data_IF_766762678897
#
_entry.id   IF_766762678897
#
_cell.length_a   1.000
_cell.length_b   1.000
_cell.length_c   1.000
_cell.angle_alpha   90.00
_cell.angle_beta   90.00
_cell.angle_gamma   90.00
#
_symmetry.space_group_name_H-M   'P 1'
#
loop_
_entity.id
_entity.type
_entity.pdbx_description
1 polymer ?
#
# COMPACT_ATOMS: atom_id res chain seq x y z
N UNK A 1 63.57 -68.71 3.30
CA UNK A 1 62.58 -68.02 4.32
C UNK A 1 61.92 -66.80 3.87
N UNK A 2 60.26 -67.57 3.79
CA UNK A 2 59.35 -67.27 3.65
C UNK A 2 58.99 -65.99 5.20
N UNK A 3 58.49 -64.76 4.58
CA UNK A 3 57.77 -64.07 5.71
C UNK A 3 56.54 -63.89 5.03
N UNK A 4 55.25 -64.58 5.01
CA UNK A 4 53.77 -64.14 4.48
C UNK A 4 53.02 -63.32 5.83
N UNK A 5 52.65 -62.38 5.18
CA UNK A 5 52.19 -61.56 6.44
C UNK A 5 50.89 -61.45 6.17
N UNK A 6 49.64 -63.21 6.72
CA UNK A 6 48.66 -62.49 6.43
C UNK A 6 47.47 -61.67 7.12
N UNK A 7 47.88 -60.73 7.32
CA UNK A 7 46.88 -59.15 8.62
C UNK A 7 45.72 -58.98 7.84
N UNK A 8 44.46 -60.02 7.62
CA UNK A 8 43.25 -60.19 7.72
C UNK A 8 42.95 -59.61 9.34
N UNK A 9 42.28 -58.99 10.02
CA UNK A 9 41.68 -58.00 10.97
C UNK A 9 41.79 -56.74 11.16
N UNK A 10 41.21 -55.70 10.67
CA UNK A 10 41.14 -54.17 11.07
C UNK A 10 39.97 -54.14 11.34
N UNK A 11 39.98 -54.18 12.86
CA UNK A 11 38.64 -54.57 13.79
C UNK A 11 38.36 -52.76 13.50
N UNK A 12 37.10 -52.43 13.28
CA UNK A 12 36.73 -51.37 13.25
C UNK A 12 36.29 -50.97 14.96
N UNK A 13 37.09 -49.98 15.18
CA UNK A 13 36.50 -49.65 16.78
C UNK A 13 35.50 -48.70 16.73
N UNK A 14 34.11 -49.04 17.20
CA UNK A 14 32.86 -48.54 17.36
C UNK A 14 33.39 -47.67 18.76
N UNK A 15 33.30 -46.24 19.27
CA UNK A 15 33.05 -46.00 20.28
C UNK A 15 32.02 -46.61 21.11
N UNK A 16 31.16 -47.19 21.79
CA UNK A 16 30.30 -47.86 22.39
C UNK A 16 29.60 -46.98 23.21
N UNK A 17 30.26 -45.84 23.42
CA UNK A 17 29.72 -45.28 24.82
C UNK A 17 30.27 -43.54 25.05
N UNK A 18 29.34 -43.01 24.88
CA UNK A 18 29.38 -41.39 25.13
C UNK A 18 29.81 -41.09 26.82
N UNK A 19 31.20 -40.50 26.86
CA UNK A 19 30.95 -40.14 28.05
C UNK A 19 29.99 -39.60 29.20
N UNK A 20 30.26 -39.11 30.60
CA UNK A 20 29.18 -38.32 31.29
C UNK A 20 29.20 -36.96 30.68
N UNK A 21 30.17 -36.30 29.84
CA UNK A 21 29.88 -35.48 29.07
C UNK A 21 29.20 -35.21 27.85
N UNK A 22 27.61 -35.41 27.82
CA UNK A 22 26.97 -35.18 26.88
C UNK A 22 27.31 -34.05 25.88
N UNK A 23 27.41 -34.24 24.36
CA UNK A 23 27.86 -33.67 23.67
C UNK A 23 26.85 -32.72 23.26
N UNK A 24 26.79 -31.31 23.40
CA UNK A 24 25.31 -30.44 22.95
C UNK A 24 24.53 -31.05 22.19
N UNK A 25 23.64 -31.49 22.14
CA UNK A 25 23.06 -31.72 21.15
C UNK A 25 22.53 -30.69 20.22
N UNK A 26 23.44 -30.03 19.13
CA UNK A 26 22.92 -29.33 18.06
C UNK A 26 21.31 -28.86 17.74
N UNK A 27 20.57 -28.09 17.73
CA UNK A 27 19.10 -28.62 17.92
C UNK A 27 19.09 -28.49 16.45
N UNK A 28 18.16 -29.80 16.26
CA UNK A 28 17.91 -30.01 14.74
C UNK A 28 17.65 -28.82 14.26
N UNK A 29 17.82 -28.56 12.89
CA UNK A 29 18.08 -27.85 11.87
C UNK A 29 15.87 -28.36 11.54
N UNK A 30 15.27 -27.44 11.73
CA UNK A 30 14.46 -27.30 11.27
C UNK A 30 14.07 -27.99 9.91
N UNK A 31 13.94 -29.50 9.93
CA UNK A 31 13.54 -30.39 8.57
C UNK A 31 12.90 -29.54 7.56
N UNK A 32 12.84 -28.23 7.22
CA UNK A 32 12.10 -27.70 6.17
C UNK A 32 11.79 -28.74 4.97
N UNK A 33 12.70 -29.44 4.64
CA UNK A 33 12.47 -30.56 3.50
C UNK A 33 11.68 -31.50 4.09
N UNK A 34 11.65 -31.87 5.12
CA UNK A 34 10.68 -33.38 5.82
C UNK A 34 9.49 -32.53 5.03
N UNK A 35 9.24 -31.06 6.26
CA UNK A 35 7.74 -30.47 6.03
C UNK A 35 6.99 -30.27 4.18
N UNK A 36 8.04 -29.74 3.38
CA UNK A 36 8.21 -29.82 2.15
C UNK A 36 7.47 -30.98 1.37
N UNK A 37 8.38 -32.38 2.07
CA UNK A 37 7.83 -33.93 1.23
C UNK A 37 6.78 -34.05 1.93
N UNK A 38 6.68 -33.96 3.23
CA UNK A 38 5.09 -33.88 4.02
C UNK A 38 3.87 -33.64 2.87
N UNK A 39 3.95 -32.12 3.13
CA UNK A 39 3.17 -31.34 1.79
C UNK A 39 3.13 -31.89 0.67
N UNK A 40 4.37 -31.97 0.14
CA UNK A 40 3.86 -32.90 -1.25
C UNK A 40 3.48 -34.25 -1.31
N UNK A 41 3.13 -35.69 -0.28
CA UNK A 41 2.82 -36.39 -0.24
C UNK A 41 1.75 -36.34 0.40
N UNK A 42 1.14 -35.30 0.72
CA UNK A 42 -0.24 -35.17 1.30
C UNK A 42 -1.34 -34.61 -0.25
N UNK A 43 -0.49 -33.42 -0.76
CA UNK A 43 -0.65 -32.95 -2.05
C UNK A 43 -0.64 -34.16 -2.99
N UNK A 44 -0.10 -35.02 -3.01
CA UNK A 44 0.13 -35.65 -4.04
C UNK A 44 -1.09 -37.33 -3.80
N UNK A 45 -1.50 -37.26 -2.49
CA UNK A 45 -2.66 -37.98 -2.27
C UNK A 45 -4.45 -37.75 -2.18
N UNK A 46 -3.89 -36.62 -2.61
CA UNK A 46 -5.63 -35.21 -2.91
C UNK A 46 -5.34 -35.45 -4.28
N UNK A 47 -4.55 -35.53 -5.44
CA UNK A 47 -4.84 -35.81 -6.46
C UNK A 47 -4.70 -37.19 -6.88
N UNK A 48 -5.68 -37.90 -7.51
CA UNK A 48 -6.06 -39.15 -7.73
C UNK A 48 -5.52 -39.12 -9.52
N UNK A 49 -4.54 -39.87 -9.83
CA UNK A 49 -4.21 -40.05 -11.05
C UNK A 49 -2.55 -39.48 -11.49
N UNK A 50 -1.32 -40.09 -10.98
CA UNK A 50 -0.02 -40.03 -11.23
C UNK A 50 0.11 -39.32 -12.69
N UNK A 51 0.57 -38.26 -12.82
CA UNK A 51 1.38 -37.47 -13.87
C UNK A 51 1.30 -35.75 -13.77
N UNK A 52 1.60 -34.94 -13.42
CA UNK A 52 1.70 -33.59 -13.46
C UNK A 52 0.16 -32.94 -14.92
N UNK A 53 -0.94 -33.86 -14.38
CA UNK A 53 -2.21 -34.12 -15.47
C UNK A 53 -3.05 -32.63 -15.58
N UNK A 54 -3.44 -31.87 -16.38
CA UNK A 54 -4.04 -30.59 -16.23
C UNK A 54 -4.89 -30.21 -14.62
N UNK A 55 -5.25 -31.30 -13.92
CA UNK A 55 -5.63 -31.50 -12.52
C UNK A 55 -4.66 -30.65 -11.57
N UNK A 56 -3.48 -30.90 -11.92
CA UNK A 56 -2.57 -30.33 -10.24
C UNK A 56 -2.88 -29.03 -10.90
N UNK A 57 -2.29 -28.77 -12.72
CA UNK A 57 -2.43 -27.59 -12.95
C UNK A 57 -3.61 -26.29 -12.58
N UNK A 58 -4.85 -27.39 -12.56
CA UNK A 58 -5.91 -26.37 -12.05
C UNK A 58 -6.02 -26.15 -10.84
N UNK A 59 -5.63 -26.99 -10.18
CA UNK A 59 -5.01 -26.50 -8.46
C UNK A 59 -4.36 -25.45 -8.25
N UNK A 60 -3.37 -25.65 -9.17
CA UNK A 60 -2.27 -24.34 -8.73
C UNK A 60 -2.76 -22.89 -9.37
N UNK A 61 -3.75 -23.11 -10.52
CA UNK A 61 -4.26 -22.40 -10.81
C UNK A 61 -5.36 -21.78 -10.08
N UNK A 62 -5.95 -22.39 -9.15
CA UNK A 62 -6.83 -22.04 -8.49
C UNK A 62 -6.45 -21.25 -6.93
N UNK A 63 -5.28 -22.06 -6.46
CA UNK A 63 -5.00 -21.85 -5.25
C UNK A 63 -3.95 -20.57 -5.54
N UNK A 64 -3.76 -19.68 -7.09
CA UNK A 64 -3.16 -18.62 -7.31
C UNK A 64 -4.13 -17.61 -7.64
N UNK A 65 -5.70 -17.79 -7.89
CA UNK A 65 -6.35 -16.96 -8.29
C UNK A 65 -7.08 -16.71 -6.92
N UNK A 66 -6.57 -17.71 -5.55
CA UNK A 66 -7.26 -17.23 -4.43
C UNK A 66 -6.36 -16.82 -3.89
N UNK A 67 -5.08 -16.57 -3.50
CA UNK A 67 -4.07 -15.58 -3.21
C UNK A 67 -4.07 -14.40 -3.79
N UNK A 68 -4.53 -14.49 -5.20
CA UNK A 68 -4.43 -13.15 -5.69
C UNK A 68 -5.80 -12.37 -5.15
N UNK A 69 -6.93 -12.87 -5.19
CA UNK A 69 -8.28 -12.38 -4.13
C UNK A 69 -7.89 -12.30 -3.27
N UNK A 70 -7.09 -12.28 -2.65
CA UNK A 70 -6.54 -11.91 -1.05
C UNK A 70 -6.09 -10.76 -1.03
N UNK A 71 -5.44 -10.50 -2.12
CA UNK A 71 -4.62 -9.00 -2.10
C UNK A 71 -5.54 -8.01 -2.26
N UNK A 72 -6.80 -8.08 -2.66
CA UNK A 72 -7.71 -7.11 -2.83
C UNK A 72 -8.05 -6.08 -1.09
N UNK A 73 -7.64 -6.73 0.05
CA UNK A 73 -7.68 -6.45 1.63
C UNK A 73 -6.73 -5.10 1.22
N UNK A 74 -7.44 -3.93 1.81
CA UNK A 74 -7.00 -2.27 2.09
C UNK A 74 -7.29 -1.77 3.33
N UNK A 75 -6.87 -0.88 3.98
CA UNK A 75 -6.93 -0.25 5.16
C UNK A 75 -7.07 1.62 5.19
N UNK A 76 -8.60 2.09 5.07
CA UNK A 76 -8.67 3.63 5.31
C UNK A 76 -8.20 4.02 6.51
N UNK A 77 -7.51 5.27 6.45
CA UNK A 77 -7.47 5.81 8.05
C UNK A 77 -8.72 6.38 8.37
N UNK A 78 -8.48 6.77 9.97
CA UNK A 78 -10.03 7.59 10.59
C UNK A 78 -10.27 8.73 9.60
N UNK A 79 -9.56 9.51 9.14
CA UNK A 79 -9.96 10.97 8.60
C UNK A 79 -9.78 10.91 7.22
N UNK A 80 -9.69 9.60 6.26
CA UNK A 80 -9.93 9.30 4.68
C UNK A 80 -10.96 8.54 4.57
N UNK A 81 -11.81 9.13 3.12
CA UNK A 81 -12.68 8.04 2.68
C UNK A 81 -12.02 7.37 1.58
N UNK A 82 -12.09 6.34 0.97
CA UNK A 82 -12.15 5.43 0.02
C UNK A 82 -13.24 5.64 -1.15
N UNK A 83 -12.66 5.79 -2.49
CA UNK A 83 -13.50 5.73 -3.49
C UNK A 83 -13.03 4.31 -4.22
N UNK A 84 -13.63 3.51 -4.13
CA UNK A 84 -13.82 2.18 -5.06
C UNK A 84 -13.71 2.46 -6.39
N UNK A 85 -13.26 1.81 -7.23
CA UNK A 85 -13.29 1.77 -8.86
C UNK A 85 -12.77 0.32 -9.29
N UNK A 86 -13.85 0.02 -10.32
CA UNK A 86 -14.01 -1.09 -11.16
C UNK A 86 -13.25 -0.82 -12.37
N UNK A 87 -12.74 -1.47 -13.11
CA UNK A 87 -12.54 -0.55 -14.34
C UNK A 87 -12.30 0.54 -14.89
N UNK A 88 -11.92 0.97 -13.82
CA UNK A 88 -11.99 3.33 -13.64
C UNK A 88 -13.50 3.25 -13.78
N UNK A 89 -14.03 2.81 -12.80
CA UNK A 89 -15.52 3.28 -13.10
C UNK A 89 -16.09 3.27 -11.87
N UNK A 90 -16.14 4.24 -11.04
CA UNK A 90 -16.93 4.75 -9.77
C UNK A 90 -17.97 3.40 -9.26
N UNK A 91 -17.65 2.73 -8.41
CA UNK A 91 -18.68 1.82 -7.50
C UNK A 91 -19.08 2.16 -6.45
N UNK A 92 -18.50 2.97 -5.52
CA UNK A 92 -18.78 3.47 -4.41
C UNK A 92 -18.03 3.79 -3.18
N UNK A 93 -18.38 4.22 -2.50
CA UNK A 93 -17.47 4.67 -1.21
C UNK A 93 -16.68 3.78 0.39
N UNK A 94 -16.31 3.93 0.31
CA UNK A 94 -15.85 2.76 1.65
C UNK A 94 -14.91 4.07 3.05
N UNK A 95 -16.26 3.90 3.94
CA UNK A 95 -15.26 4.56 5.21
C UNK A 95 -14.16 3.72 5.80
N UNK A 96 -13.36 4.55 7.15
CA UNK A 96 -12.61 3.65 7.67
C UNK A 96 -12.35 2.35 8.09
N UNK A 97 -11.33 2.12 7.83
CA UNK A 97 -10.87 0.33 8.83
C UNK A 97 -10.66 -0.42 7.07
N UNK A 98 -10.88 -1.89 7.68
CA UNK A 98 -10.68 -2.84 7.02
C UNK A 98 -11.96 -2.95 5.84
N UNK A 99 -11.34 -2.61 4.80
CA UNK A 99 -12.63 -2.70 3.52
C UNK A 99 -11.49 -3.90 2.50
N UNK A 100 -12.45 -4.28 1.54
CA UNK A 100 -11.91 -5.28 0.32
C UNK A 100 -12.02 -4.75 -0.70
N UNK A 101 -11.40 -4.52 -1.97
CA UNK A 101 -12.34 -4.75 -3.18
C UNK A 101 -11.57 -5.09 -4.20
N UNK A 102 -11.45 -5.49 -5.53
CA UNK A 102 -11.48 -6.11 -5.97
C UNK A 102 -9.72 -5.92 -6.47
N UNK A 103 -8.74 -6.81 -6.78
CA UNK A 103 -7.40 -6.96 -6.75
C UNK A 103 -7.13 -5.49 -7.94
N UNK A 104 -5.86 -5.34 -7.98
CA UNK A 104 -5.35 -4.76 -9.37
C UNK A 104 -4.79 -5.90 -10.16
N UNK A 105 -5.17 -5.89 -11.81
CA UNK A 105 -5.72 -4.48 -12.67
C UNK A 105 -7.09 -4.26 -12.45
N UNK A 106 -7.99 -5.08 -11.75
CA UNK A 106 -9.35 -5.07 -12.20
C UNK A 106 -10.05 -3.92 -11.18
N UNK A 107 -9.51 -3.92 -10.10
CA UNK A 107 -9.97 -2.97 -9.02
C UNK A 107 -8.70 -1.67 -9.21
N UNK A 108 -9.50 -0.70 -8.62
CA UNK A 108 -8.84 0.11 -7.64
C UNK A 108 -9.13 1.81 -7.15
N UNK A 109 -8.41 2.00 -5.58
CA UNK A 109 -8.83 2.46 -4.62
C UNK A 109 -8.09 3.92 -4.49
N UNK A 110 -8.89 5.06 -4.59
CA UNK A 110 -8.46 6.18 -4.24
C UNK A 110 -8.72 6.65 -2.64
N UNK A 111 -7.84 6.94 -2.24
CA UNK A 111 -8.32 7.14 -0.69
C UNK A 111 -8.04 9.12 -0.65
N UNK A 112 -9.00 9.72 0.01
CA UNK A 112 -8.56 11.05 -0.12
C UNK A 112 -9.09 11.48 1.54
N UNK A 113 -8.07 12.10 1.60
CA UNK A 113 -8.53 13.30 3.14
C UNK A 113 -9.70 13.86 3.33
N UNK A 114 -10.51 13.56 3.97
CA UNK A 114 -11.73 14.06 3.66
C UNK A 114 -12.02 15.27 4.91
N UNK A 115 -11.21 15.20 6.09
CA UNK A 115 -11.52 15.91 7.16
C UNK A 115 -10.21 16.73 7.34
N UNK A 116 -9.08 17.13 6.48
CA UNK A 116 -8.26 17.60 6.50
C UNK A 116 -8.38 18.72 5.69
N UNK A 117 -8.13 20.00 6.51
CA UNK A 117 -8.77 21.33 5.84
C UNK A 117 -7.25 21.81 5.31
N UNK A 118 -7.54 22.48 3.51
CA UNK A 118 -7.10 22.94 2.76
C UNK A 118 -7.14 24.21 2.89
N UNK A 119 -6.05 25.03 2.81
CA UNK A 119 -6.13 25.97 2.81
C UNK A 119 -5.21 26.91 1.55
N UNK A 120 -6.19 27.60 0.46
CA UNK A 120 -5.94 28.40 -0.14
C UNK A 120 -5.20 30.25 0.03
N UNK A 121 -3.76 30.14 -0.40
CA UNK A 121 -3.66 31.73 -0.54
C UNK A 121 -4.24 32.72 -1.42
N UNK A 122 -4.60 33.92 -1.40
CA UNK A 122 -4.94 34.78 -2.30
C UNK A 122 -4.93 36.10 -2.29
N UNK A 123 -4.42 36.98 -3.22
CA UNK A 123 -3.24 38.20 -3.49
C UNK A 123 -1.90 38.04 -3.17
N UNK A 124 -1.76 36.69 -2.57
CA UNK A 124 -0.08 36.71 -2.36
C UNK A 124 0.69 35.16 -2.51
N UNK A 125 1.62 34.60 -2.06
CA UNK A 125 2.13 33.19 -1.99
C UNK A 125 3.16 33.38 -0.89
N UNK A 126 2.71 32.47 0.02
CA UNK A 126 3.83 32.08 1.06
C UNK A 126 4.71 30.95 0.96
N UNK A 127 5.99 30.91 0.28
CA UNK A 127 6.65 30.51 0.12
C UNK A 127 7.90 29.75 1.66
N UNK A 128 8.02 28.83 1.81
CA UNK A 128 9.45 28.21 2.81
C UNK A 128 10.84 28.57 2.01
N UNK A 129 11.66 29.54 2.43
CA UNK A 129 12.98 29.28 1.85
C UNK A 129 13.51 28.76 2.62
N UNK A 130 13.93 27.15 1.57
CA UNK A 130 14.51 26.21 1.96
C UNK A 130 16.15 26.33 2.56
N UNK A 131 16.53 27.63 2.62
CA UNK A 131 17.72 27.92 3.40
C UNK A 131 18.02 28.51 4.70
N UNK A 132 16.79 29.31 4.79
CA UNK A 132 16.59 29.92 5.85
C UNK A 132 15.42 29.41 7.23
N UNK A 133 14.07 29.14 6.52
CA UNK A 133 13.51 28.25 7.27
C UNK A 133 12.42 29.33 7.63
N UNK A 134 12.60 30.50 6.76
CA UNK A 134 11.77 31.62 7.11
C UNK A 134 10.09 31.64 5.94
N UNK A 135 8.98 32.16 6.21
CA UNK A 135 8.28 31.87 5.26
C UNK A 135 8.51 33.27 4.35
N UNK A 136 8.61 33.63 3.14
CA UNK A 136 8.91 34.56 2.70
C UNK A 136 7.36 34.87 1.33
N UNK A 137 7.20 35.48 2.17
CA UNK A 137 5.05 36.09 1.68
C UNK A 137 6.14 36.82 -0.17
N UNK A 138 4.82 36.93 -0.69
CA UNK A 138 4.83 37.65 -2.54
C UNK A 138 3.92 38.37 -2.76
N UNK A 139 3.39 39.50 -2.71
CA UNK A 139 2.55 39.88 -3.59
C UNK A 139 2.16 39.68 -4.84
N UNK A 140 0.94 39.35 -4.87
CA UNK A 140 0.40 39.36 -6.69
C UNK A 140 -0.83 40.27 -6.81
N UNK A 141 -0.04 41.29 -7.06
CA UNK A 141 -1.31 42.11 -7.46
C UNK A 141 -2.18 42.09 -8.56
N UNK A 142 -2.45 40.94 -9.45
CA UNK A 142 -2.92 40.93 -10.33
C UNK A 142 -4.43 40.12 -9.71
N UNK A 143 -4.15 39.17 -8.39
CA UNK A 143 -5.18 38.81 -7.66
C UNK A 143 -5.84 39.34 -6.41
N UNK A 144 -5.16 40.32 -6.01
CA UNK A 144 -5.29 40.96 -4.98
C UNK A 144 -5.91 42.68 -5.26
N UNK A 145 -5.63 43.08 -6.38
CA UNK A 145 -6.32 44.58 -6.86
C UNK A 145 -7.65 44.33 -7.04
N UNK A 146 -8.50 45.04 -6.61
CA UNK A 146 -10.28 44.95 -7.23
C UNK A 146 -10.44 46.59 -7.50
N UNK A 147 -11.62 46.59 -8.13
CA UNK A 147 -12.12 47.70 -8.31
C UNK A 147 -13.45 48.29 -7.49
N UNK A 148 -13.65 48.92 -6.36
CA UNK A 148 -14.87 49.30 -5.78
C UNK A 148 -16.00 49.76 -6.65
N UNK A 149 -16.92 49.64 -5.92
CA UNK A 149 -18.36 50.61 -6.95
C UNK A 149 -17.86 51.89 -6.80
N UNK A 150 -17.26 52.29 -6.03
CA UNK A 150 -16.54 53.92 -5.59
C UNK A 150 -15.48 54.20 -6.42
N UNK A 151 -15.31 53.12 -7.75
CA UNK A 151 -13.87 53.76 -8.36
C UNK A 151 -12.67 53.28 -7.71
N UNK A 152 -12.76 53.26 -6.43
CA UNK A 152 -11.01 53.30 -5.71
C UNK A 152 -10.37 51.93 -6.12
N UNK A 153 -9.20 51.97 -6.04
CA UNK A 153 -8.96 50.31 -5.96
C UNK A 153 -8.70 50.36 -4.52
N UNK A 154 -8.69 48.90 -4.66
CA UNK A 154 -8.56 48.01 -3.27
C UNK A 154 -7.52 47.05 -3.54
N UNK A 155 -6.44 46.86 -2.33
CA UNK A 155 -5.79 45.63 -2.07
C UNK A 155 -6.01 44.51 -1.44
N UNK A 156 -6.26 43.16 -1.23
CA UNK A 156 -7.53 42.83 -0.78
C UNK A 156 -6.57 41.55 -0.80
N UNK A 157 -5.82 40.90 0.57
CA UNK A 157 -5.06 39.79 1.08
C UNK A 157 -6.55 38.85 1.57
N UNK A 158 -6.32 37.50 1.39
CA UNK A 158 -6.95 36.66 2.08
C UNK A 158 -6.75 35.48 2.02
N UNK A 159 -7.40 34.23 3.55
CA UNK A 159 -6.86 32.98 3.25
C UNK A 159 -8.48 32.21 3.09
N UNK A 160 -8.66 31.25 2.16
CA UNK A 160 -9.61 30.59 1.96
C UNK A 160 -9.16 29.11 2.72
N UNK A 161 -10.03 28.75 3.94
CA UNK A 161 -9.59 27.28 4.12
C UNK A 161 -10.86 26.87 4.34
N UNK A 162 -11.02 25.53 3.14
CA UNK A 162 -11.95 24.84 3.16
C UNK A 162 -11.68 23.28 3.50
N UNK A 163 -12.47 22.22 2.79
CA UNK A 163 -12.93 21.05 3.03
C UNK A 163 -13.33 20.16 2.17
N UNK A 164 -13.45 18.96 2.19
CA UNK A 164 -13.89 18.36 0.91
C UNK A 164 -14.90 17.81 1.87
N UNK A 165 -16.37 17.67 1.01
CA UNK A 165 -17.14 17.49 1.69
C UNK A 165 -17.31 15.46 1.96
N UNK A 166 -17.55 15.24 2.94
CA UNK A 166 -17.66 13.98 3.60
C UNK A 166 -18.64 12.93 2.90
N UNK A 167 -19.97 13.85 2.75
CA UNK A 167 -21.21 13.13 1.94
C UNK A 167 -20.92 12.87 0.78
N UNK A 168 -20.44 13.70 -0.24
CA UNK A 168 -19.93 13.48 -1.81
C UNK A 168 -18.51 13.43 -2.29
N UNK A 169 -17.56 13.27 -1.74
CA UNK A 169 -16.12 13.14 -1.80
C UNK A 169 -16.05 12.91 -3.54
N UNK A 170 -17.12 11.55 -4.17
CA UNK A 170 -16.52 11.60 -5.33
C UNK A 170 -17.11 12.95 -6.58
N UNK A 171 -17.54 14.07 -5.96
CA UNK A 171 -17.81 15.21 -6.39
C UNK A 171 -16.55 15.86 -7.04
N UNK A 172 -15.63 16.26 -5.56
CA UNK A 172 -14.68 16.48 -5.56
C UNK A 172 -13.28 15.79 -6.17
N UNK A 173 -13.27 14.33 -6.63
CA UNK A 173 -12.41 13.76 -6.93
C UNK A 173 -12.79 13.56 -8.84
N UNK A 174 -13.68 13.48 -9.45
CA UNK A 174 -14.34 13.20 -10.64
C UNK A 174 -14.58 14.76 -11.36
N UNK A 175 -15.35 15.47 -10.45
CA UNK A 175 -16.13 16.59 -11.41
C UNK A 175 -15.01 17.97 -11.27
N UNK A 176 -14.24 18.00 -10.15
CA UNK A 176 -13.36 19.25 -10.22
C UNK A 176 -12.26 18.33 -10.68
N UNK A 177 -11.21 19.10 -11.84
CA UNK A 177 -10.01 18.95 -12.56
C UNK A 177 -9.04 19.76 -11.54
N UNK A 178 -9.05 20.97 -11.24
CA UNK A 178 -8.13 21.86 -10.08
C UNK A 178 -8.81 22.18 -9.35
N UNK A 179 -8.39 21.78 -7.83
CA UNK A 179 -9.44 22.47 -6.62
C UNK A 179 -9.12 23.44 -6.08
N UNK A 180 -7.73 24.17 -6.07
CA UNK A 180 -7.08 25.15 -5.42
C UNK A 180 -7.92 26.34 -6.61
N UNK A 181 -7.28 25.94 -7.87
CA UNK A 181 -8.10 27.42 -8.79
C UNK A 181 -9.74 27.56 -8.98
N UNK A 182 -10.35 26.47 -8.71
CA UNK A 182 -11.87 26.41 -8.68
C UNK A 182 -12.34 27.26 -7.29
N UNK A 183 -11.13 26.95 -6.29
CA UNK A 183 -11.61 27.61 -5.04
C UNK A 183 -11.08 29.23 -4.92
N UNK A 184 -10.43 29.31 -5.47
CA UNK A 184 -9.61 30.78 -5.69
C UNK A 184 -10.49 32.29 -6.64
N UNK A 185 -10.89 31.29 -7.65
CA UNK A 185 -12.20 31.46 -8.52
C UNK A 185 -13.47 32.15 -7.97
N UNK A 186 -13.92 30.97 -7.51
CA UNK A 186 -15.51 31.27 -6.96
C UNK A 186 -14.79 32.85 -5.56
N UNK A 187 -14.42 32.80 -5.09
CA UNK A 187 -13.65 33.41 -3.58
C UNK A 187 -13.45 34.89 -4.16
N UNK A 188 -12.56 34.80 -5.19
CA UNK A 188 -12.66 36.62 -6.00
C UNK A 188 -13.83 36.76 -6.23
N UNK A 189 -14.60 35.88 -6.74
CA UNK A 189 -16.11 36.05 -7.61
C UNK A 189 -17.06 36.68 -6.16
N UNK A 190 -17.04 35.67 -5.15
CA UNK A 190 -17.44 36.36 -4.11
C UNK A 190 -17.24 37.35 -3.12
N UNK A 191 -15.85 37.75 -3.56
CA UNK A 191 -15.19 39.16 -2.91
C UNK A 191 -15.65 40.24 -3.62
N UNK A 192 -16.12 40.34 -4.95
CA UNK A 192 -16.79 41.19 -5.93
C UNK A 192 -18.49 41.47 -5.91
N UNK A 193 -18.99 40.76 -5.07
CA UNK A 193 -20.06 40.60 -5.08
C UNK A 193 -20.80 41.69 -3.74
#
# INVERSE_FOLDING_TARGET
>A
MPWSNDGKDGGSWKPENPGPWGQPQAPNPVNFEGWVRLAQARLQGWLPGGGLGGRALAVLGLLGVLLWLLTGCYTIGPNEVGLNMIFGRYTGKTTSGLNYNLPYPIGSVQKLAVTDRNTTDIGFISRMDDRTGEQATFDLPEESLMLTDDQNIADVKFVVIWQIDPSHPEDYAFNVADPDDTVKAVAESAMRA
#
